data_IF_570753407833
#
_entry.id   IF_570753407833
#
_cell.length_a   1.000
_cell.length_b   1.000
_cell.length_c   1.000
_cell.angle_alpha   90.00
_cell.angle_beta   90.00
_cell.angle_gamma   90.00
#
_symmetry.space_group_name_H-M   'P 1'
#
loop_
_entity.id
_entity.type
_entity.pdbx_description
1 polymer ?
#
# COMPACT_ATOMS: atom_id res chain seq x y z
N UNK A 1 -9.24 -1.17 -25.41
CA UNK A 1 -10.39 -1.04 -25.16
C UNK A 1 -10.63 -2.65 -24.10
N UNK A 2 -10.93 -2.58 -23.17
CA UNK A 2 -11.36 -3.74 -22.05
C UNK A 2 -12.43 -4.23 -22.39
N UNK A 3 -11.82 -5.55 -23.03
CA UNK A 3 -13.24 -6.50 -23.16
C UNK A 3 -13.24 -7.58 -22.42
N UNK A 4 -14.83 -7.61 -21.65
CA UNK A 4 -15.63 -8.39 -20.66
C UNK A 4 -14.76 -10.02 -20.59
N UNK A 5 -14.98 -10.08 -19.17
CA UNK A 5 -15.79 -10.83 -18.27
C UNK A 5 -15.64 -10.71 -16.99
N UNK A 6 -16.75 -10.64 -15.98
CA UNK A 6 -16.93 -10.41 -14.89
C UNK A 6 -15.47 -10.31 -13.79
N UNK A 7 -14.53 -9.59 -14.07
CA UNK A 7 -13.44 -9.53 -13.12
C UNK A 7 -13.45 -7.81 -12.58
N UNK A 8 -13.89 -7.40 -11.46
CA UNK A 8 -13.59 -6.28 -11.14
C UNK A 8 -12.55 -5.52 -11.92
N UNK A 9 -12.34 -4.28 -12.60
CA UNK A 9 -11.18 -3.82 -13.13
C UNK A 9 -10.43 -3.66 -11.80
N UNK A 10 -8.71 -4.25 -11.99
CA UNK A 10 -7.99 -3.32 -11.32
C UNK A 10 -7.42 -2.16 -12.68
N UNK A 11 -7.60 -1.26 -12.97
CA UNK A 11 -7.39 0.05 -13.25
C UNK A 11 -5.84 0.54 -12.49
N UNK A 12 -4.78 0.59 -13.63
CA UNK A 12 -3.27 1.16 -12.82
C UNK A 12 -4.11 2.74 -12.21
N UNK A 13 -3.55 2.85 -10.92
CA UNK A 13 -3.40 4.39 -10.34
C UNK A 13 -2.09 5.16 -10.32
N UNK A 14 -1.85 6.32 -9.89
CA UNK A 14 -1.05 6.87 -8.99
C UNK A 14 -1.30 6.46 -7.39
N UNK A 15 -0.25 5.74 -6.45
CA UNK A 15 -0.86 4.81 -5.34
C UNK A 15 -0.67 6.43 -4.87
N UNK A 16 0.53 7.66 -4.60
CA UNK A 16 0.80 8.58 -4.15
C UNK A 16 -0.95 9.31 -4.53
N UNK A 17 -1.24 9.77 -5.51
CA UNK A 17 -2.55 10.50 -5.42
C UNK A 17 -3.87 9.57 -4.72
N UNK A 18 -3.92 8.11 -4.98
CA UNK A 18 -4.66 7.77 -4.13
C UNK A 18 -4.82 7.56 -2.67
N UNK A 19 -3.46 7.89 -1.69
CA UNK A 19 -2.50 8.20 -0.53
C UNK A 19 -3.32 9.49 -0.08
N UNK A 20 -3.29 10.47 -0.90
CA UNK A 20 -3.71 12.01 -0.68
C UNK A 20 -5.32 12.11 -0.38
N UNK A 21 -5.73 11.06 -0.91
CA UNK A 21 -7.67 10.72 -0.76
C UNK A 21 -7.97 9.94 0.42
N UNK A 22 -7.27 8.93 0.78
CA UNK A 22 -7.88 8.11 1.58
C UNK A 22 -6.74 7.84 2.47
N UNK A 23 -6.88 7.15 3.98
CA UNK A 23 -5.90 6.09 4.30
C UNK A 23 -6.25 4.77 4.03
N UNK A 24 -4.58 3.76 4.25
CA UNK A 24 -5.08 2.40 3.86
C UNK A 24 -4.44 1.87 4.88
N UNK A 25 -5.18 0.87 5.06
CA UNK A 25 -5.07 -0.24 6.43
C UNK A 25 -3.91 -0.99 5.92
N UNK A 26 -2.94 -2.34 6.11
CA UNK A 26 -2.56 -3.01 6.16
C UNK A 26 -3.03 -4.32 6.68
N UNK A 27 -3.88 -4.97 5.63
CA UNK A 27 -4.55 -6.22 6.08
C UNK A 27 -3.86 -7.72 6.64
N UNK A 28 -3.40 -7.55 5.48
CA UNK A 28 -2.68 -8.77 5.18
C UNK A 28 -0.92 -8.92 4.78
N UNK A 29 -0.28 -9.85 5.81
CA UNK A 29 0.82 -9.61 5.34
C UNK A 29 1.74 -11.09 5.49
N UNK A 30 2.86 -11.60 4.43
CA UNK A 30 3.55 -12.32 4.37
C UNK A 30 4.25 -12.43 5.96
N UNK A 31 4.83 -11.32 5.82
CA UNK A 31 5.63 -10.55 7.68
C UNK A 31 4.58 -11.66 8.49
N UNK A 32 5.25 -12.42 9.36
CA UNK A 32 3.77 -12.67 10.43
C UNK A 32 4.45 -12.12 11.79
N UNK A 33 6.03 -10.86 12.06
CA UNK A 33 6.27 -10.51 12.94
C UNK A 33 5.14 -8.94 13.07
N UNK A 34 4.68 -8.44 12.24
CA UNK A 34 4.06 -7.46 11.87
C UNK A 34 3.28 -7.07 12.94
N UNK A 35 3.82 -5.53 13.45
CA UNK A 35 2.62 -4.84 14.42
C UNK A 35 1.12 -4.65 14.10
N UNK A 36 -0.16 -4.60 14.76
CA UNK A 36 -1.20 -4.46 14.55
C UNK A 36 -1.47 -2.67 13.82
N UNK A 37 -2.51 -2.57 13.49
CA UNK A 37 -2.79 -1.30 12.91
C UNK A 37 -1.79 -0.49 12.05
N UNK A 38 -1.37 -1.22 11.39
CA UNK A 38 -0.44 -0.55 10.30
C UNK A 38 -1.48 0.61 9.22
N UNK A 39 -1.03 1.79 9.34
CA UNK A 39 -1.96 2.86 8.04
C UNK A 39 -0.48 3.38 7.43
N UNK A 40 -0.88 3.59 6.25
CA UNK A 40 0.02 4.66 5.51
C UNK A 40 -1.47 5.80 4.33
N UNK A 41 -1.06 7.18 4.84
CA UNK A 41 -1.90 8.26 4.39
C UNK A 41 -0.83 9.12 3.88
N UNK A 42 -1.25 9.99 3.22
CA UNK A 42 -0.15 11.31 2.46
C UNK A 42 -0.82 12.44 2.90
N UNK A 43 -0.35 13.33 3.15
CA UNK A 43 -0.45 14.83 3.25
C UNK A 43 -0.79 15.30 1.79
N UNK A 44 -1.89 16.48 1.37
CA UNK A 44 -1.66 17.16 -0.13
C UNK A 44 -0.37 17.69 -0.30
N UNK A 45 0.10 18.21 -1.77
CA UNK A 45 0.99 19.27 -2.11
C UNK A 45 1.21 20.06 -1.21
N UNK A 46 2.33 20.35 -0.15
CA UNK A 46 2.25 21.33 0.69
C UNK A 46 2.60 22.54 -0.70
N UNK A 47 1.93 23.43 -0.71
CA UNK A 47 2.65 24.80 -1.10
C UNK A 47 3.87 24.97 -1.33
N UNK A 48 4.67 24.58 -0.49
CA UNK A 48 6.48 24.77 -0.64
C UNK A 48 7.07 24.42 -1.09
N UNK A 49 8.09 24.87 -1.48
CA UNK A 49 9.53 24.20 -2.49
C UNK A 49 9.55 22.92 -2.54
N UNK A 50 9.60 22.06 -1.77
CA UNK A 50 10.00 20.86 -1.15
C UNK A 50 9.32 20.45 -2.78
N UNK A 51 10.20 18.99 -3.18
CA UNK A 51 9.87 18.25 -4.52
C UNK A 51 9.65 17.13 -3.77
N UNK A 52 8.53 16.91 -3.66
CA UNK A 52 7.60 15.64 -2.87
C UNK A 52 6.19 15.49 -2.30
N UNK A 53 5.71 14.66 -2.73
CA UNK A 53 4.48 14.21 -1.54
C UNK A 53 4.68 13.56 -0.10
N UNK A 54 4.63 14.40 1.15
CA UNK A 54 4.54 13.89 2.39
C UNK A 54 3.31 12.44 2.68
N UNK A 55 3.99 11.50 2.93
CA UNK A 55 3.75 10.00 3.27
C UNK A 55 3.47 10.04 4.45
N UNK A 56 2.59 9.76 5.50
CA UNK A 56 2.82 9.14 6.80
C UNK A 56 2.58 7.91 7.10
N UNK A 57 3.26 7.28 7.67
CA UNK A 57 2.88 6.01 7.86
C UNK A 57 2.96 5.93 9.79
N UNK A 58 2.52 4.78 10.30
CA UNK A 58 2.27 4.55 11.79
C UNK A 58 1.81 3.33 11.93
N UNK A 59 1.69 2.67 13.14
CA UNK A 59 1.18 1.44 13.93
C UNK A 59 0.68 1.62 15.06
N UNK A 60 0.00 0.89 16.30
CA UNK A 60 -0.50 0.94 17.19
C UNK A 60 0.00 0.27 17.96
N UNK A 61 0.59 0.49 19.05
CA UNK A 61 1.20 -0.62 20.42
C UNK A 61 0.18 -0.71 21.52
N UNK A 62 -0.44 -1.30 21.85
CA UNK A 62 -1.19 -0.85 22.44
C UNK A 62 -2.50 0.26 22.84
N UNK A 63 -1.91 1.15 23.70
CA UNK A 63 -2.75 2.26 23.49
C UNK A 63 -1.76 3.76 22.96
N UNK A 64 -0.70 3.30 22.17
CA UNK A 64 0.58 4.45 21.88
C UNK A 64 0.24 4.17 20.27
N UNK A 65 -0.02 5.36 19.44
CA UNK A 65 0.35 5.58 18.13
C UNK A 65 1.90 6.26 18.16
N UNK A 66 2.38 5.27 17.10
CA UNK A 66 3.63 5.55 16.90
C UNK A 66 3.47 5.92 15.14
N UNK A 67 4.14 7.26 14.35
CA UNK A 67 4.08 7.42 13.42
C UNK A 67 5.46 8.26 12.94
N UNK A 68 5.48 8.41 11.58
CA UNK A 68 6.67 8.43 10.66
C UNK A 68 6.23 9.19 9.65
N UNK A 69 6.87 10.34 9.40
CA UNK A 69 6.62 11.13 7.83
C UNK A 69 7.43 11.46 6.96
N UNK A 70 7.76 10.46 5.81
CA UNK A 70 8.72 10.25 4.87
C UNK A 70 7.87 11.62 3.56
N UNK A 71 8.85 12.12 2.79
CA UNK A 71 8.62 12.86 1.62
C UNK A 71 9.06 12.04 0.42
N UNK A 72 7.75 11.82 -0.01
CA UNK A 72 8.05 10.94 -1.78
C UNK A 72 7.99 12.08 -2.59
N UNK A 73 9.23 12.26 -3.43
CA UNK A 73 9.26 12.72 -4.58
C UNK A 73 8.73 11.61 -5.69
N UNK A 74 7.89 12.02 -6.58
CA UNK A 74 8.12 10.81 -7.72
C UNK A 74 9.21 11.16 -8.84
N UNK A 75 9.75 9.88 -8.74
CA UNK A 75 10.52 9.18 -9.60
C UNK A 75 10.13 9.27 -11.20
N UNK A 76 11.11 9.89 -12.25
CA UNK A 76 10.63 10.70 -13.57
C UNK A 76 11.61 9.35 -14.03
N UNK A 77 11.94 8.35 -13.74
CA UNK A 77 12.88 7.61 -14.26
C UNK A 77 12.06 6.78 -15.52
N UNK A 78 12.11 6.84 -16.63
CA UNK A 78 11.72 5.80 -17.97
C UNK A 78 11.92 4.36 -17.56
N UNK A 79 13.30 4.15 -17.23
CA UNK A 79 13.37 2.48 -16.45
C UNK A 79 12.26 2.08 -15.53
N UNK A 80 11.97 2.95 -15.08
CA UNK A 80 11.17 2.52 -13.68
C UNK A 80 9.98 2.99 -14.05
N UNK A 81 9.57 3.53 -14.51
CA UNK A 81 7.90 3.83 -15.27
C UNK A 81 7.66 2.11 -15.71
N UNK A 82 8.73 1.36 -16.41
CA UNK A 82 7.77 -0.05 -16.67
C UNK A 82 7.81 -1.00 -15.60
N UNK A 83 8.79 -0.58 -14.16
CA UNK A 83 7.97 -1.33 -12.83
C UNK A 83 7.65 -0.38 -12.05
N UNK A 84 6.63 -0.58 -11.53
CA UNK A 84 5.64 0.44 -11.33
C UNK A 84 6.74 0.25 -9.28
N UNK A 85 7.18 0.84 -8.99
CA UNK A 85 8.15 1.02 -7.80
C UNK A 85 7.51 1.84 -7.06
N UNK A 86 7.28 1.79 -5.89
CA UNK A 86 7.62 2.93 -4.95
C UNK A 86 8.73 3.50 -5.51
N UNK A 87 9.17 5.19 -5.29
CA UNK A 87 10.52 5.76 -5.13
C UNK A 87 11.35 5.21 -4.26
N UNK A 88 12.73 4.29 -4.55
CA UNK A 88 13.86 4.25 -4.09
C UNK A 88 14.45 4.96 -2.87
N UNK A 89 14.61 6.14 -3.07
CA UNK A 89 14.69 7.27 -2.19
C UNK A 89 14.42 7.34 -0.86
N UNK A 90 13.11 6.75 -0.60
CA UNK A 90 12.43 6.52 0.59
C UNK A 90 13.38 6.04 1.85
N UNK A 91 13.74 6.48 3.00
CA UNK A 91 13.91 5.88 3.91
C UNK A 91 12.47 5.81 4.73
N UNK A 92 12.63 3.90 5.45
CA UNK A 92 11.66 3.59 5.72
C UNK A 92 10.86 2.58 5.24
N UNK A 93 9.41 2.40 5.57
CA UNK A 93 8.70 0.96 5.50
C UNK A 93 8.33 1.30 3.46
N UNK A 94 8.45 1.63 3.11
CA UNK A 94 8.02 2.16 1.81
C UNK A 94 9.10 1.90 0.85
N UNK A 95 10.91 2.30 1.50
CA UNK A 95 11.91 1.94 0.52
C UNK A 95 11.66 0.64 -0.07
N UNK A 96 12.12 0.30 -1.47
CA UNK A 96 12.10 -0.62 -2.26
C UNK A 96 10.90 -0.91 -2.50
N UNK A 97 9.63 -0.69 -2.05
CA UNK A 97 8.68 -1.73 -2.30
C UNK A 97 8.45 -1.46 -3.80
N UNK A 98 7.73 -2.96 -4.29
CA UNK A 98 7.58 -2.82 -5.82
C UNK A 98 5.65 -2.71 -5.65
N UNK A 99 5.34 -1.84 -6.54
CA UNK A 99 3.92 -1.87 -6.26
C UNK A 99 3.04 -3.32 -7.58
N UNK A 100 2.33 -4.27 -6.91
CA UNK A 100 2.14 -5.54 -8.03
C UNK A 100 1.14 -5.37 -8.57
N UNK A 101 0.13 -4.64 -7.71
CA UNK A 101 -1.02 -3.97 -8.12
C UNK A 101 -1.69 -3.03 -7.46
N UNK A 102 -2.74 -2.18 -8.26
CA UNK A 102 -3.71 -1.32 -7.10
C UNK A 102 -4.90 -1.65 -7.60
N UNK A 103 -5.77 -1.34 -7.46
CA UNK A 103 -7.33 -1.43 -7.43
C UNK A 103 -7.87 -0.37 -6.83
N UNK A 104 -8.94 0.09 -6.92
CA UNK A 104 -9.93 1.30 -6.47
C UNK A 104 -9.66 1.98 -5.03
N UNK A 105 -10.05 0.93 -4.20
CA UNK A 105 -9.74 0.78 -2.57
C UNK A 105 -8.59 -0.25 -1.54
N UNK A 106 -7.73 -0.67 -2.95
CA UNK A 106 -7.15 -1.08 -2.51
C UNK A 106 -5.46 -1.53 -3.31
N UNK A 107 -4.66 -1.92 -2.53
CA UNK A 107 -2.87 -2.37 -3.54
C UNK A 107 -2.13 -3.13 -2.59
N UNK A 108 -1.54 -3.84 -3.50
CA UNK A 108 -0.52 -4.73 -2.70
C UNK A 108 1.13 -4.75 -3.23
N UNK A 109 1.51 -4.34 -1.81
CA UNK A 109 3.48 -4.03 -2.45
C UNK A 109 3.97 -5.33 -1.90
N UNK A 110 5.38 -5.74 -2.44
CA UNK A 110 6.17 -6.37 -2.27
C UNK A 110 7.56 -5.51 -2.27
N UNK A 111 7.92 -6.43 -1.22
CA UNK A 111 9.61 -6.23 -0.80
C UNK A 111 9.94 -7.48 -0.60
N UNK A 112 11.09 -7.62 -1.04
CA UNK A 112 12.11 -8.75 -1.42
C UNK A 112 10.55 -9.89 -1.91
N UNK A 113 11.11 -11.06 -0.40
CA UNK A 113 9.89 -11.93 -0.51
C UNK A 113 8.65 -11.47 0.13
N UNK A 114 8.25 -10.53 1.06
CA UNK A 114 7.46 -9.87 2.11
C UNK A 114 6.13 -9.17 1.14
N UNK A 115 5.02 -10.09 0.91
CA UNK A 115 3.93 -8.83 -0.14
C UNK A 115 3.21 -8.31 1.27
N UNK A 116 2.48 -7.94 0.65
CA UNK A 116 1.44 -6.56 2.23
C UNK A 116 -0.16 -6.56 1.04
N UNK A 117 -0.98 -6.42 1.34
CA UNK A 117 -2.22 -6.13 0.85
C UNK A 117 -2.37 -4.84 1.74
N UNK A 118 -3.23 -3.79 1.02
CA UNK A 118 -3.17 -2.47 1.71
C UNK A 118 -4.82 -2.19 1.36
N UNK A 119 -5.79 -1.75 2.41
CA UNK A 119 -7.20 -1.60 1.74
C UNK A 119 -7.75 -0.27 2.67
N UNK A 120 -8.39 0.57 2.14
CA UNK A 120 -8.41 1.45 2.72
C UNK A 120 -9.67 1.82 3.53
N UNK A 121 -10.79 0.07 3.92
CA UNK A 121 -11.76 0.23 4.74
C UNK A 121 -11.34 -1.03 5.32
N UNK A 122 -10.92 -1.74 6.29
CA UNK A 122 -10.49 -3.23 7.11
C UNK A 122 -11.70 -3.97 6.76
N UNK A 123 -12.85 -3.89 6.20
CA UNK A 123 -13.85 -4.62 6.20
C UNK A 123 -14.17 -4.90 4.71
N UNK A 124 -12.85 -4.52 3.89
CA UNK A 124 -13.48 -4.58 1.98
C UNK A 124 -12.89 -5.98 2.10
N UNK A 125 -14.18 -6.55 1.96
CA UNK A 125 -14.35 -8.16 1.00
C UNK A 125 -12.95 -8.95 0.31
N UNK A 126 -13.52 -10.36 0.67
CA UNK A 126 -12.33 -11.32 -0.18
C UNK A 126 -12.25 -11.44 -1.45
N UNK A 127 -13.01 -10.46 -2.03
CA UNK A 127 -13.51 -10.84 -3.28
C UNK A 127 -12.83 -9.50 -4.38
N UNK A 128 -11.65 -8.72 -3.84
CA UNK A 128 -11.34 -7.61 -4.70
C UNK A 128 -9.86 -8.33 -5.53
N UNK A 129 -9.38 -7.73 -6.52
CA UNK A 129 -8.30 -8.36 -7.65
C UNK A 129 -7.28 -8.01 -6.82
N UNK A 130 -6.92 -7.10 -5.82
CA UNK A 130 -5.95 -7.14 -4.81
C UNK A 130 -5.78 -8.49 -3.91
N UNK A 131 -7.12 -9.09 -3.49
CA UNK A 131 -6.52 -10.29 -3.16
C UNK A 131 -6.29 -11.26 -3.66
N UNK A 132 -6.76 -11.61 -4.90
CA UNK A 132 -6.39 -12.32 -5.66
C UNK A 132 -4.87 -12.79 -6.12
N UNK A 133 -4.56 -11.09 -5.89
CA UNK A 133 -3.19 -11.36 -6.33
C UNK A 133 -2.26 -11.30 -5.05
N UNK A 134 -2.41 -10.97 -3.92
CA UNK A 134 -2.21 -11.11 -2.81
C UNK A 134 -1.89 -12.62 -2.45
N UNK A 135 -2.96 -13.71 -2.45
CA UNK A 135 -2.90 -14.99 -3.14
C UNK A 135 -2.24 -15.77 -3.87
N UNK A 136 -2.32 -15.30 -4.53
CA UNK A 136 -1.42 -15.66 -6.13
C UNK A 136 0.02 -15.19 -5.68
N UNK A 137 0.55 -14.52 -5.10
CA UNK A 137 1.48 -14.38 -4.89
C UNK A 137 2.16 -14.79 -3.56
N UNK A 138 1.52 -15.01 -2.76
CA UNK A 138 2.38 -15.94 -1.42
C UNK A 138 2.09 -16.98 -1.97
N UNK A 139 1.74 -17.37 -3.12
CA UNK A 139 2.10 -19.25 -3.46
C UNK A 139 1.86 -20.30 -2.18
N UNK A 140 0.65 -19.89 -1.39
CA UNK A 140 0.06 -20.66 -0.81
C UNK A 140 1.03 -20.93 1.11
N UNK A 141 1.84 -19.83 0.76
CA UNK A 141 2.71 -19.58 1.88
C UNK A 141 1.70 -18.98 3.23
N UNK A 142 2.30 -19.38 4.03
CA UNK A 142 1.78 -18.52 5.96
C UNK A 142 1.81 -17.05 5.70
N UNK A 143 0.68 -16.23 6.40
CA UNK A 143 0.34 -15.08 6.53
C UNK A 143 -0.13 -14.54 7.55
N UNK A 144 -0.33 -13.18 7.83
CA UNK A 144 -0.73 -12.79 9.39
C UNK A 144 -2.01 -11.73 8.30
N UNK A 145 -3.17 -12.16 9.45
CA UNK A 145 -4.68 -11.87 8.71
C UNK A 145 -4.24 -10.59 9.76
N UNK A 146 -4.46 -9.05 9.58
CA UNK A 146 -4.59 -7.81 11.17
C UNK A 146 -5.56 -7.66 11.01
N UNK A 147 -6.88 -8.27 11.69
CA UNK A 147 -8.19 -8.35 11.87
C UNK A 147 -8.61 -7.14 13.20
N UNK A 148 -7.75 -7.07 13.76
CA UNK A 148 -8.47 -5.56 14.62
C UNK A 148 -8.53 -4.68 14.10
N UNK A 149 -8.90 -4.32 13.20
CA UNK A 149 -8.65 -2.66 12.70
C UNK A 149 -10.08 -1.94 12.75
N UNK A 150 -10.57 -3.18 13.56
CA UNK A 150 -12.32 -2.29 13.56
C UNK A 150 -12.07 -1.47 15.14
N UNK A 151 -11.22 -1.50 15.21
CA UNK A 151 -10.34 -0.58 16.77
C UNK A 151 -9.18 0.14 16.44
N UNK A 152 -8.24 0.72 15.50
CA UNK A 152 -7.99 1.24 15.37
C UNK A 152 -8.60 2.47 14.58
#
# INVERSE_FOLDING_TARGET
GCGRERTLYCCGGNVLAALQKETYYLTRTTNTLREPCFFLTAQGLNEGCESGTPVIYGYKLGYKWFNRTVVVAEQKDEKDLKERRFPSDLDGLLSRKKLLIQGKDCFVLQLIVDIELWVTKPSVDNSTCCMSTFERMRKGGPYQALQEQVHC
#
